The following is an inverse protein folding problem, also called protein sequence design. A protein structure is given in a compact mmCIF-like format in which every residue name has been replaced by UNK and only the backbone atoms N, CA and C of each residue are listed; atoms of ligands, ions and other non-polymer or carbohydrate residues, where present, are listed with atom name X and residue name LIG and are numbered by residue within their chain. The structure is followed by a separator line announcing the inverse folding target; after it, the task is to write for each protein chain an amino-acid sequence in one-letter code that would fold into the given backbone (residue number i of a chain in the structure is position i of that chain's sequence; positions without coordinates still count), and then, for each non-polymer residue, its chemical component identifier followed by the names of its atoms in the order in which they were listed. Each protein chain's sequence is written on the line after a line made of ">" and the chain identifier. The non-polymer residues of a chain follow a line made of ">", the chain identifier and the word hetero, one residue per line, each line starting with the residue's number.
data_IF_892774359914
#
_entry.id   IF_892774359914
#
_cell.length_a   1.000
_cell.length_b   1.000
_cell.length_c   1.000
_cell.angle_alpha   90.00
_cell.angle_beta   90.00
_cell.angle_gamma   90.00
#
_symmetry.space_group_name_H-M   'P 1'
#
loop_
_entity.id
_entity.type
_entity.pdbx_description
1 polymer ?
#
# COMPACT_ATOMS: atom_id res chain seq x y z
N UNK A 1 85.49 37.75 21.28
CA UNK A 1 84.45 37.87 21.89
C UNK A 1 83.34 38.65 20.74
N UNK A 2 82.45 37.80 20.02
CA UNK A 2 81.01 38.31 20.53
C UNK A 2 80.41 39.56 20.11
N UNK A 3 79.79 39.70 19.12
CA UNK A 3 78.45 39.05 18.44
C UNK A 3 77.93 39.65 17.47
N UNK A 4 77.20 38.98 16.56
CA UNK A 4 76.95 39.00 15.27
C UNK A 4 75.20 39.15 15.45
N UNK A 5 74.98 40.23 15.01
CA UNK A 5 73.55 40.62 14.89
C UNK A 5 72.94 40.43 13.29
N UNK A 6 72.34 39.76 12.42
CA UNK A 6 71.42 39.26 11.34
C UNK A 6 70.45 40.23 11.68
N UNK A 7 69.78 40.73 10.36
CA UNK A 7 67.97 40.52 9.92
C UNK A 7 68.27 41.84 9.15
N UNK A 8 67.41 41.79 7.69
CA UNK A 8 66.66 40.70 7.15
C UNK A 8 66.57 41.23 5.77
N UNK A 9 67.24 40.36 4.48
CA UNK A 9 66.79 40.46 3.25
C UNK A 9 65.34 39.81 3.10
N UNK A 10 64.24 40.24 2.04
CA UNK A 10 63.29 40.37 1.84
C UNK A 10 62.80 41.17 0.64
N UNK A 11 63.22 40.98 -0.44
CA UNK A 11 62.64 39.93 -1.39
C UNK A 11 61.73 40.95 -2.01
N UNK A 12 61.93 41.66 -3.11
CA UNK A 12 60.91 42.07 -4.05
C UNK A 12 60.49 41.09 -5.26
N UNK A 13 59.01 41.19 -4.62
CA UNK A 13 57.93 40.53 -5.40
C UNK A 13 56.54 41.77 -5.54
N UNK A 14 56.98 41.57 -7.13
CA UNK A 14 55.37 42.27 -8.04
C UNK A 14 55.36 40.39 -8.47
N UNK A 15 53.70 40.60 -7.91
CA UNK A 15 52.70 39.80 -8.83
C UNK A 15 51.57 40.08 -7.89
N UNK A 16 50.10 39.90 -8.97
CA UNK A 16 48.74 39.48 -8.98
C UNK A 16 48.21 40.19 -7.62
N UNK A 17 47.69 41.48 -7.60
CA UNK A 17 46.10 41.58 -7.05
C UNK A 17 45.37 40.55 -7.46
N UNK A 18 45.12 39.56 -6.90
CA UNK A 18 44.07 38.57 -6.82
C UNK A 18 42.52 39.16 -6.89
N UNK A 19 42.30 39.63 -7.92
CA UNK A 19 40.70 40.30 -7.69
C UNK A 19 40.11 38.49 -7.08
N UNK A 20 39.54 38.56 -6.41
CA UNK A 20 38.70 37.39 -5.88
C UNK A 20 37.05 37.92 -6.81
N UNK A 21 37.74 37.24 -8.17
CA UNK A 21 36.42 37.08 -8.93
C UNK A 21 35.51 36.04 -8.11
N UNK A 22 34.42 36.69 -7.18
CA UNK A 22 33.19 36.43 -6.72
C UNK A 22 32.49 35.44 -7.65
N UNK A 23 33.01 34.10 -8.08
CA UNK A 23 31.92 33.35 -8.64
C UNK A 23 30.73 32.88 -8.11
N UNK A 24 30.02 33.60 -8.65
CA UNK A 24 28.63 33.74 -8.18
C UNK A 24 27.58 33.21 -9.57
N UNK A 25 28.54 31.61 -10.07
CA UNK A 25 27.94 30.80 -10.63
C UNK A 25 26.41 30.19 -8.83
N UNK A 26 25.57 30.70 -9.23
CA UNK A 26 24.66 30.15 -8.52
C UNK A 26 24.32 29.15 -9.25
N UNK A 27 24.45 28.09 -8.38
CA UNK A 27 24.12 26.35 -8.86
C UNK A 27 23.23 26.11 -9.89
N UNK A 28 23.87 25.75 -10.55
CA UNK A 28 22.58 25.75 -11.68
C UNK A 28 21.88 24.71 -10.95
N UNK A 29 20.07 24.83 -10.88
CA UNK A 29 19.65 24.31 -9.74
C UNK A 29 18.87 23.16 -10.78
N UNK A 30 19.36 22.00 -10.08
CA UNK A 30 19.25 20.75 -11.01
C UNK A 30 17.50 20.36 -10.94
N UNK A 31 17.49 20.69 -11.99
CA UNK A 31 15.96 20.47 -12.81
C UNK A 31 16.00 18.81 -13.02
N UNK A 32 16.82 18.33 -12.98
CA UNK A 32 16.45 16.76 -12.69
C UNK A 32 15.38 16.43 -14.27
N UNK A 33 15.53 15.08 -14.69
CA UNK A 33 14.60 14.40 -15.41
C UNK A 33 13.44 14.14 -15.01
N UNK A 34 12.25 14.94 -16.61
CA UNK A 34 11.27 14.19 -16.57
C UNK A 34 10.97 12.89 -15.84
N UNK A 35 11.62 11.73 -15.99
CA UNK A 35 11.18 10.78 -16.46
C UNK A 35 12.90 10.46 -15.77
N UNK A 36 12.90 9.35 -14.67
CA UNK A 36 14.29 8.23 -14.08
C UNK A 36 13.71 7.06 -14.25
N UNK A 37 14.58 6.36 -15.54
CA UNK A 37 14.62 4.89 -15.61
C UNK A 37 16.01 3.99 -14.82
N UNK A 38 15.35 3.44 -13.91
CA UNK A 38 16.65 2.60 -13.07
C UNK A 38 16.40 0.78 -13.57
N UNK A 39 17.29 0.38 -14.45
CA UNK A 39 17.15 -0.66 -15.17
C UNK A 39 18.23 -1.71 -15.61
N UNK A 40 18.16 -2.91 -15.99
CA UNK A 40 19.28 -4.15 -16.12
C UNK A 40 20.33 -4.18 -15.36
N UNK A 41 21.60 -4.32 -15.31
CA UNK A 41 22.48 -5.01 -14.39
C UNK A 41 23.18 -4.02 -13.24
N UNK A 42 22.07 -2.97 -13.15
CA UNK A 42 22.52 -2.32 -12.09
C UNK A 42 22.53 -2.32 -10.80
N UNK A 43 23.75 -1.87 -10.21
CA UNK A 43 23.86 -2.37 -8.64
C UNK A 43 23.35 -0.50 -7.61
N UNK A 44 23.03 -1.78 -6.44
CA UNK A 44 22.63 -0.31 -5.20
C UNK A 44 23.60 0.81 -5.31
N UNK A 45 24.62 0.85 -5.40
CA UNK A 45 25.58 2.31 -5.60
C UNK A 45 25.48 3.05 -6.67
N UNK A 46 25.34 2.31 -8.24
CA UNK A 46 25.18 2.90 -9.44
C UNK A 46 23.44 3.58 -9.58
N UNK A 47 22.70 2.65 -8.90
CA UNK A 47 21.54 3.34 -8.72
C UNK A 47 21.14 4.55 -8.04
N UNK A 48 21.60 4.23 -7.04
CA UNK A 48 21.65 5.70 -5.83
C UNK A 48 22.53 6.54 -6.73
N UNK A 49 23.46 6.57 -7.57
CA UNK A 49 24.36 7.66 -7.76
C UNK A 49 23.48 8.40 -8.91
N UNK A 50 22.52 7.33 -9.87
CA UNK A 50 21.96 7.78 -10.78
C UNK A 50 20.47 8.78 -10.12
N UNK A 51 19.80 8.51 -9.38
CA UNK A 51 18.59 8.87 -8.52
C UNK A 51 19.05 10.64 -8.20
N UNK A 52 20.71 10.52 -7.02
CA UNK A 52 21.21 11.89 -7.06
C UNK A 52 21.45 12.64 -8.13
N UNK A 53 21.87 12.66 -8.99
CA UNK A 53 22.15 12.90 -10.20
C UNK A 53 20.96 13.25 -11.27
N UNK A 54 19.65 12.78 -11.37
CA UNK A 54 18.93 12.92 -12.35
C UNK A 54 17.38 13.54 -11.40
N UNK A 55 17.50 13.25 -10.08
CA UNK A 55 16.23 13.93 -9.33
C UNK A 55 16.37 15.26 -9.48
N UNK A 56 15.02 15.90 -9.64
CA UNK A 56 15.25 17.66 -9.50
C UNK A 56 13.71 18.13 -9.55
N UNK A 57 13.49 18.94 -9.77
CA UNK A 57 12.51 19.50 -9.65
C UNK A 57 11.17 19.53 -10.47
N UNK A 58 11.63 19.12 -12.01
CA UNK A 58 10.91 18.31 -12.87
C UNK A 58 10.28 16.93 -13.35
N UNK A 59 11.26 16.20 -12.32
CA UNK A 59 11.03 15.03 -12.16
C UNK A 59 9.72 14.77 -11.93
N UNK A 60 8.87 13.68 -12.42
CA UNK A 60 7.72 13.50 -12.67
C UNK A 60 7.52 11.94 -11.91
N UNK A 61 8.23 11.37 -12.79
CA UNK A 61 8.00 9.57 -13.21
C UNK A 61 9.02 9.04 -12.73
N UNK A 62 9.31 7.96 -11.93
CA UNK A 62 10.62 7.27 -11.86
C UNK A 62 10.14 5.59 -11.96
N UNK A 63 10.36 5.07 -13.31
CA UNK A 63 10.83 3.89 -13.15
C UNK A 63 11.93 2.70 -12.81
N UNK A 64 11.60 1.31 -12.03
CA UNK A 64 12.40 0.83 -11.81
C UNK A 64 12.31 -0.39 -12.08
N UNK A 65 13.11 -0.46 -13.12
CA UNK A 65 12.07 -2.32 -13.88
C UNK A 65 13.52 -3.21 -14.71
N UNK A 66 13.02 -4.28 -14.59
CA UNK A 66 13.67 -5.23 -15.11
C UNK A 66 15.34 -5.39 -14.58
N UNK A 67 15.50 -5.10 -13.33
CA UNK A 67 17.06 -5.23 -12.58
C UNK A 67 17.41 -6.67 -12.42
N UNK A 68 18.66 -7.00 -12.20
CA UNK A 68 19.32 -8.10 -12.20
C UNK A 68 20.38 -8.49 -10.81
N UNK A 69 20.72 -6.76 -10.46
CA UNK A 69 22.19 -7.02 -9.55
C UNK A 69 21.16 -6.17 -8.16
N UNK A 70 20.60 -5.12 -8.58
CA UNK A 70 19.96 -4.01 -7.84
C UNK A 70 18.72 -5.15 -6.49
N UNK A 71 19.47 -4.79 -5.40
CA UNK A 71 19.04 -6.01 -4.15
C UNK A 71 18.30 -4.55 -3.12
N UNK A 72 18.48 -3.47 -3.30
CA UNK A 72 18.10 -2.56 -2.37
C UNK A 72 18.07 -0.73 -3.35
N UNK A 73 17.06 -0.26 -3.30
CA UNK A 73 16.43 1.43 -3.60
C UNK A 73 15.84 1.96 -2.62
N UNK A 74 16.78 3.51 -2.27
CA UNK A 74 15.99 4.39 -1.53
C UNK A 74 15.24 5.37 -2.28
N UNK A 75 14.35 5.60 -2.56
CA UNK A 75 13.53 6.61 -3.39
C UNK A 75 13.75 8.24 -2.38
N UNK A 76 14.14 9.08 -2.17
CA UNK A 76 13.91 10.55 -1.31
C UNK A 76 14.12 11.75 -2.23
N UNK A 77 12.57 12.50 -2.26
CA UNK A 77 12.40 13.49 -2.56
C UNK A 77 11.51 14.11 -2.05
N UNK A 78 12.31 15.51 -2.13
CA UNK A 78 11.05 16.71 -1.74
C UNK A 78 10.32 17.43 -2.50
N UNK A 79 10.66 16.80 -3.94
CA UNK A 79 9.55 17.04 -5.42
C UNK A 79 8.08 16.01 -5.57
N UNK A 80 7.24 17.31 -5.71
CA UNK A 80 5.83 16.03 -6.17
C UNK A 80 6.38 14.99 -7.42
N UNK A 81 6.44 13.55 -6.87
CA UNK A 81 6.24 12.95 -8.04
C UNK A 81 4.80 12.13 -8.37
N UNK A 82 5.01 11.69 -9.26
CA UNK A 82 3.56 11.73 -9.38
C UNK A 82 3.59 10.28 -10.44
N UNK A 83 4.42 9.45 -10.37
CA UNK A 83 4.29 7.66 -10.57
C UNK A 83 5.41 7.60 -10.47
N UNK A 84 5.64 6.25 -9.46
CA UNK A 84 6.69 5.44 -9.33
C UNK A 84 6.37 4.17 -9.89
N UNK A 85 6.91 3.28 -10.44
CA UNK A 85 6.65 1.70 -10.83
C UNK A 85 7.98 0.72 -10.47
N UNK A 86 7.68 0.05 -9.64
CA UNK A 86 8.63 -1.03 -9.73
C UNK A 86 7.98 -2.37 -10.44
N UNK A 87 9.10 -3.07 -11.27
CA UNK A 87 7.98 -3.81 -12.03
C UNK A 87 9.63 -4.89 -12.95
N UNK A 88 8.92 -6.36 -12.30
CA UNK A 88 9.96 -7.26 -12.60
C UNK A 88 11.75 -7.25 -12.12
N UNK A 89 11.58 -6.67 -11.19
CA UNK A 89 13.04 -7.08 -10.43
C UNK A 89 13.49 -8.05 -10.19
N UNK A 90 14.23 -8.49 -10.34
CA UNK A 90 14.69 -10.21 -9.84
C UNK A 90 15.27 -10.50 -8.23
N UNK A 91 16.42 -9.35 -8.10
CA UNK A 91 17.22 -9.86 -6.93
C UNK A 91 16.75 -8.23 -5.51
N UNK A 92 15.52 -7.42 -6.39
CA UNK A 92 15.00 -6.27 -5.29
C UNK A 92 14.09 -6.80 -4.32
N UNK A 93 15.18 -6.56 -2.95
CA UNK A 93 14.46 -7.18 -1.80
C UNK A 93 13.65 -5.56 -0.73
N UNK A 94 14.73 -4.90 -1.23
CA UNK A 94 14.58 -3.71 -0.37
C UNK A 94 14.26 -2.39 -0.84
N UNK A 95 12.76 -1.71 -0.58
CA UNK A 95 12.28 -0.03 -1.26
C UNK A 95 11.87 0.33 -0.08
N UNK A 96 12.73 1.20 -0.08
CA UNK A 96 12.38 2.44 0.52
C UNK A 96 12.03 3.92 0.15
N UNK A 97 11.00 4.73 0.68
CA UNK A 97 10.37 5.69 -0.14
C UNK A 97 9.79 6.85 0.58
N UNK A 98 10.34 7.92 0.33
CA UNK A 98 10.27 9.16 1.56
C UNK A 98 10.21 10.56 0.99
N UNK A 99 10.21 11.68 1.60
CA UNK A 99 10.59 13.09 0.83
C UNK A 99 8.94 13.73 0.76
N UNK A 100 7.81 12.74 -0.22
CA UNK A 100 6.88 13.55 -0.30
C UNK A 100 5.40 12.86 0.35
N UNK A 101 4.36 13.88 0.34
CA UNK A 101 3.41 13.74 0.73
C UNK A 101 2.31 12.62 0.01
N UNK A 102 2.38 13.05 -1.52
CA UNK A 102 1.03 12.53 -2.18
C UNK A 102 1.76 12.03 -3.28
N UNK A 103 0.96 11.09 -3.97
CA UNK A 103 1.20 10.49 -4.88
C UNK A 103 -0.05 10.24 -5.84
N UNK A 104 0.26 9.93 -7.14
CA UNK A 104 -0.63 9.77 -7.96
C UNK A 104 -0.87 8.42 -8.15
N UNK A 105 0.60 8.01 -8.46
CA UNK A 105 0.08 6.30 -9.26
C UNK A 105 1.37 5.70 -8.49
N UNK A 106 1.50 4.75 -7.73
CA UNK A 106 2.73 3.69 -7.03
C UNK A 106 2.23 2.20 -7.16
N UNK A 107 3.05 1.56 -7.97
CA UNK A 107 3.02 0.55 -8.51
C UNK A 107 3.98 -0.06 -8.21
N UNK A 108 3.76 -1.68 -7.57
CA UNK A 108 4.05 -2.82 -7.39
C UNK A 108 4.04 -3.42 -8.20
N UNK A 109 4.68 -4.05 -8.85
CA UNK A 109 3.98 -5.44 -10.21
C UNK A 109 5.17 -6.31 -10.61
N UNK A 110 5.03 -7.31 -9.95
CA UNK A 110 5.99 -8.12 -10.18
C UNK A 110 4.97 -10.12 -10.40
N UNK A 111 4.35 -9.39 -11.23
CA UNK A 111 3.49 -11.06 -12.13
C UNK A 111 4.37 -11.24 -13.04
N UNK A 112 4.96 -12.30 -12.60
CA UNK A 112 5.07 -13.53 -13.54
C UNK A 112 6.54 -13.81 -14.51
N UNK A 113 7.76 -13.10 -14.32
CA UNK A 113 9.11 -13.87 -14.76
C UNK A 113 9.46 -14.75 -14.05
N UNK A 114 9.45 -16.33 -14.51
CA UNK A 114 10.40 -17.37 -14.12
C UNK A 114 11.84 -17.16 -14.50
N UNK A 115 13.04 -17.34 -13.52
CA UNK A 115 12.73 -17.98 -11.96
C UNK A 115 12.09 -17.19 -11.63
N UNK A 116 11.20 -16.96 -10.42
CA UNK A 116 9.97 -16.12 -9.51
C UNK A 116 10.91 -15.54 -8.59
N UNK A 117 11.15 -14.43 -8.32
CA UNK A 117 11.93 -13.96 -7.07
C UNK A 117 12.00 -14.55 -5.77
N UNK A 118 13.11 -15.38 -5.40
CA UNK A 118 12.29 -16.08 -3.93
C UNK A 118 11.95 -15.35 -2.96
N UNK A 119 12.34 -14.38 -2.46
CA UNK A 119 13.00 -12.95 -1.89
C UNK A 119 11.94 -12.19 -1.12
N UNK A 120 11.48 -12.63 0.14
CA UNK A 120 10.57 -11.19 0.76
C UNK A 120 11.28 -9.92 0.40
N UNK A 121 10.08 -8.96 0.21
CA UNK A 121 9.83 -7.82 -0.43
C UNK A 121 9.75 -7.30 0.64
N UNK A 122 10.78 -5.69 1.55
CA UNK A 122 10.08 -4.99 2.35
C UNK A 122 10.14 -4.13 1.56
N UNK A 123 8.88 -3.64 1.77
CA UNK A 123 8.16 -1.92 1.28
C UNK A 123 8.01 -1.41 2.27
N UNK A 124 8.82 -0.08 2.43
CA UNK A 124 8.55 0.87 3.51
C UNK A 124 8.37 2.25 2.74
N UNK A 125 6.96 2.94 2.87
CA UNK A 125 6.68 3.82 2.39
C UNK A 125 6.81 5.04 3.78
N UNK A 126 7.45 5.74 4.17
CA UNK A 126 7.58 6.66 5.34
C UNK A 126 6.23 7.76 5.42
N UNK A 127 6.74 8.27 4.29
CA UNK A 127 6.00 9.89 4.27
C UNK A 127 4.62 10.41 3.49
N UNK A 128 4.08 8.97 2.29
CA UNK A 128 2.97 9.33 1.73
C UNK A 128 2.21 9.36 2.43
N UNK A 129 1.24 10.26 2.32
CA UNK A 129 0.06 10.40 3.19
C UNK A 129 -1.48 10.05 2.11
N UNK A 130 -1.19 10.41 1.25
CA UNK A 130 -2.40 10.47 -0.40
C UNK A 130 -1.75 9.69 -1.35
N UNK A 131 -2.63 8.76 -1.57
CA UNK A 131 -2.41 8.20 -2.80
C UNK A 131 -3.60 8.10 -4.20
N UNK A 132 -3.73 8.70 -5.13
CA UNK A 132 -5.15 8.24 -6.03
C UNK A 132 -5.29 7.14 -6.31
N UNK A 133 -4.18 6.14 -6.94
CA UNK A 133 -3.53 5.12 -7.23
C UNK A 133 -3.00 4.02 -6.32
N UNK A 134 -3.14 3.20 -5.88
CA UNK A 134 -2.40 2.29 -4.96
C UNK A 134 -2.02 0.71 -5.45
N UNK A 135 -1.15 0.05 -6.52
CA UNK A 135 -1.34 -1.12 -6.84
C UNK A 135 0.00 -1.79 -5.76
N UNK A 136 -0.40 -2.84 -5.26
CA UNK A 136 1.34 -3.99 -4.99
C UNK A 136 0.21 -5.64 -5.17
N UNK A 137 0.82 -5.73 -6.25
CA UNK A 137 1.16 -6.94 -6.77
C UNK A 137 2.46 -7.86 -6.74
N UNK A 138 2.58 -7.98 -5.35
CA UNK A 138 3.51 -8.93 -5.27
C UNK A 138 3.71 -10.72 -5.65
N UNK A 139 4.15 -11.63 -6.08
CA UNK A 139 4.52 -12.82 -6.20
C UNK A 139 3.89 -13.65 -5.09
N UNK A 140 3.01 -14.38 -5.78
CA UNK A 140 1.85 -14.89 -3.94
C UNK A 140 2.28 -16.27 -3.69
N UNK A 141 3.48 -16.86 -4.38
CA UNK A 141 4.11 -17.76 -4.11
C UNK A 141 5.08 -17.75 -3.15
N UNK A 142 5.30 -16.35 -2.87
CA UNK A 142 7.36 -16.38 -2.62
C UNK A 142 6.28 -15.96 -1.01
N UNK A 143 6.31 -16.39 0.03
CA UNK A 143 6.21 -15.91 1.47
C UNK A 143 6.89 -14.80 1.60
N UNK A 144 6.21 -13.78 2.69
CA UNK A 144 7.19 -13.23 3.96
C UNK A 144 7.12 -11.76 3.04
N UNK A 145 6.51 -11.23 1.92
CA UNK A 145 6.97 -10.02 2.28
C UNK A 145 6.02 -8.89 3.00
N UNK A 146 6.80 -7.93 3.75
CA UNK A 146 6.69 -6.82 4.51
C UNK A 146 6.23 -5.50 4.25
N UNK A 147 5.10 -5.31 4.14
CA UNK A 147 4.30 -3.70 3.56
C UNK A 147 4.09 -2.87 4.16
N UNK A 148 4.80 -2.19 4.46
CA UNK A 148 3.89 -1.07 5.49
C UNK A 148 4.53 0.40 4.97
N UNK A 149 3.03 1.26 5.22
CA UNK A 149 2.91 2.90 4.74
C UNK A 149 2.39 3.31 5.91
N UNK A 150 3.21 3.94 6.85
CA UNK A 150 3.27 4.55 8.21
C UNK A 150 2.29 5.84 8.47
N UNK A 151 2.48 6.47 7.44
CA UNK A 151 1.27 8.15 7.01
C UNK A 151 0.14 7.76 6.36
N UNK A 152 -0.03 6.53 5.56
CA UNK A 152 -0.72 6.77 4.47
C UNK A 152 -2.43 6.60 5.07
N UNK A 153 -2.92 8.09 4.66
CA UNK A 153 -4.54 8.10 5.56
C UNK A 153 -5.74 7.79 4.18
N UNK A 154 -5.43 8.36 3.32
CA UNK A 154 -6.34 8.20 2.11
C UNK A 154 -5.51 7.17 0.82
N UNK A 155 -6.59 6.64 0.10
CA UNK A 155 -5.97 6.48 -0.98
C UNK A 155 -7.86 6.11 -2.57
N UNK A 156 -7.67 7.11 -3.09
CA UNK A 156 -8.48 7.30 -4.10
C UNK A 156 -8.60 8.66 -4.49
N UNK A 157 -9.21 9.11 -5.83
CA UNK A 157 -10.56 8.45 -6.18
C UNK A 157 -10.34 7.04 -6.89
N UNK A 158 -9.06 6.53 -7.38
CA UNK A 158 -8.42 5.37 -8.12
C UNK A 158 -8.92 4.11 -7.04
N UNK A 159 -8.45 2.71 -7.59
CA UNK A 159 -8.25 1.80 -6.60
C UNK A 159 -7.15 1.41 -5.76
N UNK A 160 -7.55 0.95 -5.04
CA UNK A 160 -6.11 0.33 -4.05
C UNK A 160 -6.78 -1.48 -4.09
N UNK A 161 -5.38 -1.67 -5.23
CA UNK A 161 -5.13 -2.98 -5.03
C UNK A 161 -3.87 -3.78 -4.38
N UNK A 162 -4.27 -5.01 -3.57
CA UNK A 162 -3.00 -5.48 -2.53
C UNK A 162 -3.58 -6.89 -2.71
N UNK A 163 -2.82 -7.45 -3.54
CA UNK A 163 -2.70 -8.68 -3.68
C UNK A 163 -1.23 -9.39 -3.29
N UNK A 164 -1.10 -10.33 -2.31
CA UNK A 164 0.28 -11.08 -1.76
C UNK A 164 0.49 -11.33 -0.50
N UNK A 165 1.13 -12.83 0.11
CA UNK A 165 1.31 -13.08 1.10
C UNK A 165 2.23 -12.26 1.69
N UNK A 166 1.84 -11.82 3.35
CA UNK A 166 2.66 -10.98 3.94
C UNK A 166 2.55 -11.87 5.26
N UNK A 167 3.77 -11.43 6.08
CA UNK A 167 4.50 -11.70 7.01
C UNK A 167 3.84 -10.63 7.72
N UNK A 168 4.47 -9.23 7.67
CA UNK A 168 3.62 -7.54 8.03
C UNK A 168 3.22 -6.83 6.98
N UNK A 169 1.79 -6.87 7.44
CA UNK A 169 1.31 -5.58 6.25
C UNK A 169 0.30 -4.68 7.64
N UNK A 170 1.26 -2.99 7.28
CA UNK A 170 0.59 -2.46 8.06
C UNK A 170 0.64 -0.91 7.51
N UNK A 171 -0.74 -0.48 7.81
CA UNK A 171 -1.95 0.38 6.83
C UNK A 171 -1.87 1.82 8.56
N UNK A 172 -1.64 1.80 9.43
CA UNK A 172 -1.83 1.91 11.15
C UNK A 172 -2.80 3.58 10.74
N UNK A 173 -2.48 4.29 9.96
CA UNK A 173 -3.39 5.73 9.44
C UNK A 173 -4.49 5.81 8.58
N UNK A 174 -4.61 4.50 7.68
CA UNK A 174 -5.24 4.44 6.51
C UNK A 174 -7.07 4.95 7.04
N UNK A 175 -7.25 5.85 6.83
CA UNK A 175 -8.59 6.36 6.98
C UNK A 175 -10.03 5.86 5.99
N UNK A 176 -9.69 5.98 4.95
CA UNK A 176 -10.48 6.14 3.42
C UNK A 176 -10.05 5.73 2.14
N UNK A 177 -10.32 4.57 1.81
CA UNK A 177 -10.39 3.75 0.65
C UNK A 177 -11.66 4.00 -0.41
N UNK A 178 -11.37 4.26 -1.90
CA UNK A 178 -12.29 3.86 -2.56
C UNK A 178 -12.81 2.89 -3.14
N UNK A 179 -11.78 2.24 -3.74
CA UNK A 179 -12.33 0.57 -4.15
C UNK A 179 -10.96 -0.03 -3.59
N UNK A 180 -11.47 -0.83 -3.17
CA UNK A 180 -10.12 -2.15 -2.23
C UNK A 180 -10.44 -3.11 -2.99
N UNK A 181 -9.43 -3.93 -3.92
CA UNK A 181 -9.49 -4.79 -4.87
C UNK A 181 -8.25 -5.73 -3.50
N UNK A 182 -8.96 -6.72 -3.08
CA UNK A 182 -8.00 -7.16 -1.42
C UNK A 182 -7.85 -8.58 -2.39
N UNK A 183 -6.68 -9.54 -2.31
CA UNK A 183 -6.34 -10.57 -2.07
C UNK A 183 -4.80 -10.64 -1.29
N UNK A 184 -5.22 -11.30 -0.05
CA UNK A 184 -4.04 -10.66 1.13
C UNK A 184 -4.27 -12.58 1.55
N UNK A 185 -2.66 -13.07 1.90
CA UNK A 185 -2.55 -14.47 2.51
C UNK A 185 -1.81 -14.03 3.87
N UNK A 186 -2.54 -13.91 4.97
CA UNK A 186 -2.04 -13.54 6.40
C UNK A 186 -2.96 -14.10 7.11
N UNK A 187 -2.58 -14.83 8.47
CA UNK A 187 -3.77 -15.26 9.15
C UNK A 187 -4.62 -14.33 9.79
N UNK A 188 -4.13 -13.34 10.16
CA UNK A 188 -4.84 -11.94 11.03
C UNK A 188 -4.68 -10.66 10.02
N UNK A 189 -5.55 -9.73 9.76
CA UNK A 189 -5.28 -9.13 8.99
C UNK A 189 -6.49 -7.65 9.52
N UNK A 190 -5.58 -6.17 9.90
CA UNK A 190 -6.74 -5.54 10.71
C UNK A 190 -6.39 -4.31 10.05
N UNK A 191 -7.39 -3.19 10.08
CA UNK A 191 -7.15 -2.33 9.36
C UNK A 191 -7.77 -1.26 10.77
N UNK A 192 -6.75 -0.50 11.60
CA UNK A 192 -7.87 -0.14 13.13
C UNK A 192 -8.11 0.78 12.79
N UNK A 193 -8.35 1.68 11.71
CA UNK A 193 -8.09 3.53 11.76
C UNK A 193 -9.14 3.56 10.59
N UNK A 194 -9.74 2.28 9.68
CA UNK A 194 -10.38 2.30 8.28
C UNK A 194 -11.88 2.95 8.79
N UNK A 195 -11.98 4.09 8.38
CA UNK A 195 -13.56 4.34 8.31
C UNK A 195 -14.82 4.29 7.29
N UNK A 196 -13.60 4.39 6.30
CA UNK A 196 -14.76 4.76 4.89
C UNK A 196 -14.29 3.72 3.84
N UNK A 197 -15.36 2.83 2.78
CA UNK A 197 -14.69 2.78 1.87
C UNK A 197 -15.85 2.71 0.92
N UNK A 198 -15.93 2.88 -0.65
CA UNK A 198 -16.80 2.51 -0.90
C UNK A 198 -17.31 1.36 -1.12
N UNK A 199 -15.87 0.38 -2.06
CA UNK A 199 -16.43 -0.63 -2.57
C UNK A 199 -14.94 -1.59 -1.92
N UNK A 200 -15.21 -2.72 -1.16
CA UNK A 200 -14.24 -3.63 -1.09
C UNK A 200 -14.60 -5.20 -1.83
N UNK A 201 -13.95 -5.72 -2.94
CA UNK A 201 -13.87 -6.96 -3.73
C UNK A 201 -12.89 -7.58 -3.16
N UNK A 202 -13.33 -9.15 -2.51
CA UNK A 202 -12.60 -10.08 -2.06
C UNK A 202 -11.67 -10.72 -3.00
N UNK A 203 -10.70 -11.74 -2.59
CA UNK A 203 -9.94 -12.64 -3.42
C UNK A 203 -11.06 -13.95 -4.05
N UNK A 204 -10.50 -14.62 -5.09
CA UNK A 204 -11.17 -15.45 -5.44
C UNK A 204 -11.25 -16.92 -4.32
N UNK A 205 -10.22 -16.62 -3.55
CA UNK A 205 -9.39 -17.49 -2.23
C UNK A 205 -9.15 -17.08 -1.17
N UNK A 206 -10.11 -16.97 -0.28
CA UNK A 206 -9.69 -16.49 1.33
C UNK A 206 -8.55 -16.98 2.31
N UNK A 207 -7.63 -16.70 2.43
CA UNK A 207 -6.13 -17.26 2.91
C UNK A 207 -5.94 -16.43 4.34
N UNK A 208 -6.70 -16.28 4.60
CA UNK A 208 -6.88 -15.75 6.18
C UNK A 208 -7.89 -15.82 7.28
N UNK A 209 -7.43 -15.84 8.17
CA UNK A 209 -8.85 -16.78 9.12
C UNK A 209 -9.27 -15.71 9.94
N UNK A 210 -9.15 -14.04 10.02
CA UNK A 210 -9.82 -13.07 10.45
C UNK A 210 -9.90 -12.16 10.08
N UNK A 211 -10.51 -10.78 9.49
CA UNK A 211 -10.05 -9.55 8.51
C UNK A 211 -11.14 -8.66 9.73
N UNK A 212 -10.25 -7.59 9.98
CA UNK A 212 -11.09 -6.92 11.44
C UNK A 212 -11.13 -5.21 11.21
N UNK A 213 -12.23 -4.86 11.46
CA UNK A 213 -12.18 -3.26 10.77
C UNK A 213 -13.19 -2.39 11.78
N UNK A 214 -11.95 -2.16 12.99
CA UNK A 214 -13.03 -2.07 14.14
C UNK A 214 -13.24 -0.19 14.04
N UNK A 215 -13.22 0.33 13.04
CA UNK A 215 -13.64 1.92 12.76
C UNK A 215 -14.48 1.78 12.01
N UNK A 216 -14.69 1.31 10.82
CA UNK A 216 -15.69 1.08 9.96
C UNK A 216 -16.24 1.34 9.93
N UNK A 217 -16.86 2.66 9.34
CA UNK A 217 -18.64 3.13 9.57
C UNK A 217 -19.32 2.76 7.92
N UNK A 218 -18.79 3.06 6.90
CA UNK A 218 -19.06 3.64 5.42
C UNK A 218 -18.40 2.42 4.97
N UNK A 219 -19.55 1.48 4.07
CA UNK A 219 -18.85 0.09 3.19
C UNK A 219 -20.18 -0.03 1.91
N UNK A 220 -20.24 1.02 1.24
CA UNK A 220 -21.06 0.85 0.25
C UNK A 220 -21.69 -0.83 -0.53
N UNK A 221 -20.38 -1.13 -0.83
CA UNK A 221 -20.23 -2.36 -1.46
C UNK A 221 -18.89 -2.99 -0.46
N UNK A 222 -19.95 -4.79 -0.19
CA UNK A 222 -18.72 -5.31 0.60
C UNK A 222 -18.87 -6.79 -0.16
N UNK A 223 -17.71 -7.34 -1.60
CA UNK A 223 -18.33 -8.52 -1.80
C UNK A 223 -16.99 -9.53 -1.73
N UNK A 224 -17.28 -10.45 -0.98
CA UNK A 224 -16.63 -11.26 -1.27
C UNK A 224 -17.20 -12.63 -1.63
N UNK A 225 -17.24 -12.81 -2.91
CA UNK A 225 -18.12 -13.74 -3.73
C UNK A 225 -16.46 -15.21 -3.96
N UNK A 226 -15.91 -15.91 -3.13
CA UNK A 226 -15.08 -16.82 -3.63
C UNK A 226 -15.89 -18.08 -4.09
N UNK A 227 -14.95 -18.92 -5.19
CA UNK A 227 -15.26 -20.27 -5.87
C UNK A 227 -15.16 -21.10 -4.76
N UNK A 228 -13.81 -21.36 -4.09
CA UNK A 228 -13.27 -22.27 -3.18
C UNK A 228 -13.99 -22.36 -1.70
N UNK A 229 -13.74 -23.61 -1.22
CA UNK A 229 -14.04 -23.78 -0.18
C UNK A 229 -12.83 -22.86 1.10
N UNK A 230 -12.96 -22.45 2.25
CA UNK A 230 -11.90 -21.81 3.39
C UNK A 230 -12.26 -21.93 4.65
N UNK A 231 -11.80 -22.05 5.24
CA UNK A 231 -11.84 -22.65 6.50
C UNK A 231 -12.24 -21.22 7.26
N UNK A 232 -13.47 -21.60 8.45
CA UNK A 232 -14.06 -20.56 9.37
C UNK A 232 -13.06 -19.15 8.87
N UNK A 233 -13.80 -18.06 8.48
CA UNK A 233 -13.68 -16.94 8.27
C UNK A 233 -14.14 -15.86 9.53
N UNK A 234 -13.58 -15.07 10.30
CA UNK A 234 -13.95 -14.08 11.09
C UNK A 234 -14.13 -12.84 10.54
N UNK A 235 -15.08 -12.03 10.18
CA UNK A 235 -15.09 -10.53 9.50
C UNK A 235 -15.85 -10.03 10.91
N UNK A 236 -14.77 -9.01 11.40
CA UNK A 236 -15.36 -8.01 12.89
C UNK A 236 -15.31 -6.45 12.02
N UNK A 237 -16.56 -6.13 12.33
CA UNK A 237 -17.00 -4.62 11.80
C UNK A 237 -18.19 -3.79 12.75
N UNK A 238 -17.30 -3.66 13.63
CA UNK A 238 -18.37 -3.40 14.69
C UNK A 238 -19.34 -2.42 14.73
N UNK A 239 -18.69 -1.00 13.62
CA UNK A 239 -19.30 0.16 13.61
C UNK A 239 -20.09 0.33 12.39
N UNK A 240 -20.39 -0.40 11.89
CA UNK A 240 -20.73 -0.71 10.18
C UNK A 240 -22.34 0.14 10.73
N UNK A 241 -22.10 1.42 9.76
CA UNK A 241 -23.32 2.35 9.91
C UNK A 241 -24.08 2.61 8.46
N UNK A 242 -23.28 2.10 7.48
CA UNK A 242 -23.76 1.93 6.17
C UNK A 242 -23.65 0.74 5.40
N UNK A 243 -24.28 0.38 4.54
CA UNK A 243 -23.96 -0.90 3.51
C UNK A 243 -25.05 -0.84 3.04
N UNK A 244 -24.90 -0.79 1.45
CA UNK A 244 -26.04 -1.49 0.35
C UNK A 244 -25.95 -2.78 -0.33
N UNK A 245 -24.81 -3.56 -0.38
CA UNK A 245 -24.41 -4.68 -1.00
C UNK A 245 -23.62 -5.30 -0.09
N UNK A 246 -23.74 -6.10 1.28
CA UNK A 246 -23.20 -7.34 2.04
C UNK A 246 -23.17 -8.44 1.07
N UNK A 247 -22.04 -9.35 1.05
CA UNK A 247 -21.79 -10.61 0.15
C UNK A 247 -20.30 -11.32 0.74
N UNK A 248 -20.74 -12.51 1.13
CA UNK A 248 -19.92 -13.17 2.00
C UNK A 248 -20.10 -14.69 1.59
N UNK A 249 -19.68 -15.56 0.63
CA UNK A 249 -19.54 -16.37 0.03
C UNK A 249 -18.84 -17.67 0.81
N UNK A 250 -19.10 -18.65 0.82
CA UNK A 250 -17.88 -20.09 0.91
C UNK A 250 -16.81 -19.70 1.90
N UNK A 251 -16.82 -18.86 2.93
CA UNK A 251 -16.23 -17.97 4.00
C UNK A 251 -16.16 -18.57 5.21
N UNK A 252 -18.03 -18.43 5.64
CA UNK A 252 -18.53 -19.04 6.62
C UNK A 252 -19.22 -20.57 7.64
N UNK A 253 -18.75 -21.12 8.00
CA UNK A 253 -19.21 -22.38 8.54
C UNK A 253 -20.01 -22.17 9.92
N UNK A 254 -19.89 -21.08 10.70
CA UNK A 254 -20.56 -20.76 11.94
C UNK A 254 -21.71 -20.11 11.89
N UNK A 255 -22.75 -20.67 12.65
CA UNK A 255 -23.71 -20.03 12.24
C UNK A 255 -24.18 -18.74 13.51
N UNK A 256 -22.84 -18.28 14.82
CA UNK A 256 -22.86 -17.82 15.26
C UNK A 256 -22.47 -16.49 14.94
N UNK A 257 -21.73 -16.49 13.32
CA UNK A 257 -21.11 -15.45 12.61
C UNK A 257 -22.50 -15.09 11.57
N UNK A 258 -22.91 -15.79 11.26
CA UNK A 258 -24.25 -15.49 10.41
C UNK A 258 -25.28 -14.97 11.00
N UNK A 259 -25.85 -14.89 12.05
CA UNK A 259 -26.47 -14.43 13.58
C UNK A 259 -25.98 -13.17 13.54
N UNK A 260 -24.68 -12.88 14.22
CA UNK A 260 -24.24 -11.67 14.41
C UNK A 260 -24.24 -10.70 13.23
N UNK A 261 -23.75 -11.17 12.20
CA UNK A 261 -24.13 -10.26 10.93
C UNK A 261 -25.35 -9.81 10.88
N UNK A 262 -26.71 -10.97 10.20
CA UNK A 262 -28.09 -10.30 10.71
C UNK A 262 -28.35 -9.62 11.77
N UNK A 263 -28.11 -9.57 12.61
CA UNK A 263 -28.47 -8.54 13.98
C UNK A 263 -27.75 -7.34 13.89
N UNK A 264 -26.75 -7.18 13.48
CA UNK A 264 -25.83 -6.17 13.25
C UNK A 264 -26.96 -5.14 12.24
N UNK A 265 -27.14 -6.00 10.63
CA UNK A 265 -27.81 -5.08 9.69
C UNK A 265 -29.02 -4.40 9.78
N UNK A 266 -29.80 -4.69 10.93
CA UNK A 266 -30.78 -4.20 11.05
C UNK A 266 -31.02 -2.77 11.68
N UNK A 267 -29.88 -2.54 11.72
CA UNK A 267 -29.77 -0.98 12.35
C UNK A 267 -28.59 -0.54 11.04
N UNK A 268 -28.11 -0.94 10.34
CA UNK A 268 -27.37 -0.11 9.07
C UNK A 268 -27.80 -0.10 8.31
N UNK A 269 -28.02 1.38 7.55
CA UNK A 269 -28.09 1.94 6.54
C UNK A 269 -27.80 1.78 5.40
N UNK A 270 -29.14 1.88 4.39
CA UNK A 270 -30.13 2.13 4.20
C UNK A 270 -31.14 1.55 4.70
N UNK A 271 -32.10 1.50 5.36
CA UNK A 271 -33.35 0.61 6.54
C UNK A 271 -33.41 -0.48 5.47
N UNK A 272 -33.64 -0.13 4.48
CA UNK A 272 -34.52 -0.63 3.48
C UNK A 272 -34.00 -1.22 1.91
N UNK A 273 -34.36 -1.97 1.29
CA UNK A 273 -33.55 -2.07 -0.27
C UNK A 273 -31.59 -2.96 -0.36
N UNK A 274 -31.47 -3.22 0.76
CA UNK A 274 -30.23 -3.83 0.93
C UNK A 274 -30.04 -5.21 0.38
N UNK A 275 -28.69 -5.74 -0.23
CA UNK A 275 -28.56 -7.44 -0.70
C UNK A 275 -27.80 -7.57 0.32
N UNK A 276 -28.19 -8.86 0.60
CA UNK A 276 -27.33 -9.09 1.88
C UNK A 276 -27.44 -10.80 1.36
N UNK A 277 -26.20 -11.31 1.38
CA UNK A 277 -25.95 -12.65 1.33
C UNK A 277 -24.70 -13.19 2.03
N UNK A 278 -25.27 -14.10 2.63
CA UNK A 278 -24.37 -14.77 3.75
C UNK A 278 -23.99 -16.55 2.95
N UNK A 279 -23.39 -17.18 2.98
CA UNK A 279 -23.82 -18.61 3.07
C UNK A 279 -22.53 -19.52 2.62
N UNK A 280 -23.28 -20.21 1.56
CA UNK A 280 -22.18 -21.38 0.95
C UNK A 280 -20.84 -21.88 2.22
N UNK A 281 -21.09 -22.30 3.10
CA UNK A 281 -19.99 -22.58 4.06
C UNK A 281 -20.28 -24.34 3.81
N UNK A 282 -19.31 -24.97 4.22
CA UNK A 282 -19.60 -26.41 4.27
C UNK A 282 -18.72 -26.59 5.79
N UNK A 283 -19.14 -27.11 6.25
CA UNK A 283 -20.76 -27.34 6.57
C UNK A 283 -21.81 -26.06 6.22
N UNK A 284 -22.10 -26.02 6.03
CA UNK A 284 -23.63 -25.16 5.89
C UNK A 284 -23.94 -24.51 7.05
N UNK A 285 -23.74 -22.96 7.22
CA UNK A 285 -23.90 -22.02 8.23
C UNK A 285 -25.44 -21.19 8.55
N UNK A 286 -26.26 -21.77 8.50
CA UNK A 286 -27.76 -20.67 8.17
C UNK A 286 -27.61 -20.24 9.40
N UNK A 287 -28.84 -19.35 9.61
CA UNK A 287 -29.45 -18.67 10.87
C UNK A 287 -30.15 -19.68 11.47
N UNK A 288 -29.81 -19.23 13.13
CA UNK A 288 -30.61 -19.98 14.29
C UNK A 288 -31.09 -18.81 14.84
N UNK A 289 -32.09 -19.40 15.53
CA UNK A 289 -32.57 -19.01 17.08
C UNK A 289 -33.45 -17.37 16.64
N UNK A 290 -32.05 -16.31 17.28
CA UNK A 290 -32.72 -15.19 17.39
C UNK A 290 -32.29 -14.68 15.59
N UNK A 291 -31.22 -15.02 15.12
CA UNK A 291 -30.99 -15.06 13.98
C UNK A 291 -31.87 -15.22 12.42
N UNK A 292 -33.38 -16.13 12.98
CA UNK A 292 -33.67 -16.68 12.15
C UNK A 292 -35.16 -15.33 12.25
N UNK A 293 -35.48 -14.35 13.21
CA UNK A 293 -35.85 -13.33 13.60
C UNK A 293 -35.48 -12.29 12.92
N UNK A 294 -34.32 -12.15 13.28
CA UNK A 294 -33.30 -10.92 12.52
C UNK A 294 -33.44 -11.23 10.84
N UNK A 295 -33.35 -12.20 10.31
CA UNK A 295 -33.45 -12.38 8.95
C UNK A 295 -34.86 -12.29 8.79
N UNK A 296 -36.20 -12.39 9.33
CA UNK A 296 -37.22 -11.75 8.57
C UNK A 296 -37.64 -10.96 9.29
N UNK A 297 -36.90 -9.81 9.68
CA UNK A 297 -37.02 -8.42 10.49
C UNK A 297 -36.15 -8.17 9.17
N UNK A 298 -35.29 -8.35 8.87
CA UNK A 298 -34.99 -7.91 7.60
C UNK A 298 -35.84 -7.39 6.26
N UNK A 299 -36.21 -8.94 5.97
CA UNK A 299 -37.09 -9.15 4.61
C UNK A 299 -38.36 -8.29 4.75
N UNK A 300 -38.92 -8.17 6.01
CA UNK A 300 -40.38 -7.33 6.40
C UNK A 300 -39.79 -5.93 6.34
N UNK A 301 -38.19 -5.18 6.28
CA UNK A 301 -37.96 -3.77 6.25
C UNK A 301 -38.07 -3.96 4.70
N UNK A 302 -37.89 -4.86 3.93
CA UNK A 302 -38.01 -4.82 2.34
C UNK A 302 -36.48 -5.02 2.07
N UNK A 303 -35.41 -5.57 2.54
CA UNK A 303 -34.38 -6.21 2.24
C UNK A 303 -34.18 -7.29 1.28
N UNK A 304 -33.20 -7.26 0.32
CA UNK A 304 -33.16 -8.75 -0.33
C UNK A 304 -32.32 -10.10 0.91
N UNK A 305 -32.43 -10.59 1.52
CA UNK A 305 -31.48 -11.33 2.21
C UNK A 305 -31.81 -13.06 2.09
N UNK A 306 -30.65 -13.48 1.14
CA UNK A 306 -30.37 -14.98 1.13
C UNK A 306 -29.17 -15.70 2.04
N UNK A 307 -29.62 -16.80 2.56
CA UNK A 307 -28.54 -17.27 3.56
C UNK A 307 -28.68 -19.24 3.13
N UNK A 308 -27.93 -19.87 3.51
CA UNK A 308 -27.92 -21.06 3.28
C UNK A 308 -26.80 -21.75 4.29
#
# INVERSE_FOLDING_TARGET
>A
MKKLKTVALVLLITLFSCTEENNYYTTAERLGKENIYIEGNITNEEAQAQLTDELGKNTQNIYVQNTTQLTAINIHSDTNIRHIEFENNQDLVNITIGGFKKIKELLFKNEGTFPLPLTPKNIKCNDIEEASYLDIRLPYQAPGHNVSFNKLKKVGPNDFTLLAECNELNFPTLETVNVFNFAVKKPIITFPVLKHIETINGPSYIEFNQLNFPALQYCKKFNFSTWEWTQSTIITIPLLQYCEFFRLLNAINDSNITNTILHQFITVFPVSGKQIEIGGGQPPAPPTGQGIIDKQTLINQGNAVYTN
#
